data_IF_448361988290
#
_entry.id   IF_448361988290
#
_cell.length_a   1.000
_cell.length_b   1.000
_cell.length_c   1.000
_cell.angle_alpha   90.00
_cell.angle_beta   90.00
_cell.angle_gamma   90.00
#
_symmetry.space_group_name_H-M   'P 1'
#
loop_
_entity.id
_entity.type
_entity.pdbx_description
1 polymer ?
#
# COMPACT_ATOMS: atom_id res chain seq x y z
N UNK A 1 10.87 0.66 0.74
CA UNK A 1 9.78 1.10 1.91
C UNK A 1 9.98 -0.34 2.23
N UNK A 2 9.84 -0.52 3.23
CA UNK A 2 9.75 -2.04 4.27
C UNK A 2 8.56 -1.14 4.97
N UNK A 3 7.07 -2.03 5.30
CA UNK A 3 6.15 -2.36 5.96
C UNK A 3 6.38 -3.31 6.98
N UNK A 4 5.89 -3.25 8.49
CA UNK A 4 5.71 -4.47 8.59
C UNK A 4 3.84 -4.07 9.24
N UNK A 5 3.53 -4.76 9.26
CA UNK A 5 2.01 -5.07 9.51
C UNK A 5 2.15 -5.97 11.10
N UNK A 6 1.24 -5.98 12.32
CA UNK A 6 1.52 -6.24 13.29
C UNK A 6 -0.02 -7.37 13.30
N UNK A 7 0.09 -8.28 12.74
CA UNK A 7 -0.95 -9.45 12.98
C UNK A 7 -0.97 -10.35 12.17
N UNK A 8 -1.82 -11.15 12.27
CA UNK A 8 -1.90 -12.65 11.49
C UNK A 8 -2.83 -11.88 9.95
N UNK A 9 -1.71 -12.30 8.63
CA UNK A 9 -2.41 -12.22 7.12
C UNK A 9 -3.55 -11.99 6.91
N UNK A 10 -5.24 -11.44 6.91
CA UNK A 10 -6.04 -12.16 6.61
C UNK A 10 -5.98 -12.78 5.64
N UNK A 11 -6.14 -14.29 5.83
CA UNK A 11 -6.12 -15.56 4.81
C UNK A 11 -7.48 -15.79 3.23
N UNK A 12 -8.31 -14.84 4.14
CA UNK A 12 -9.56 -15.25 3.24
C UNK A 12 -10.48 -13.62 3.12
N UNK A 13 -11.03 -13.74 1.96
CA UNK A 13 -11.73 -12.30 1.82
C UNK A 13 -10.92 -11.35 1.03
N UNK A 14 -11.62 -10.65 0.99
CA UNK A 14 -10.84 -9.30 0.07
C UNK A 14 -10.18 -8.13 0.68
N UNK A 15 -8.92 -8.43 0.32
CA UNK A 15 -8.15 -7.33 1.26
C UNK A 15 -7.04 -6.38 0.48
N UNK A 16 -7.25 -4.96 1.03
CA UNK A 16 -6.45 -4.22 0.09
C UNK A 16 -5.74 -3.55 1.49
N UNK A 17 -4.45 -4.41 1.08
CA UNK A 17 -3.28 -3.16 1.87
C UNK A 17 -3.04 -1.32 0.91
N UNK A 18 -2.91 -0.36 1.71
CA UNK A 18 -2.90 0.60 0.61
C UNK A 18 -1.90 1.41 1.93
N UNK A 19 -0.56 2.11 0.74
CA UNK A 19 -0.09 2.86 1.82
C UNK A 19 -0.66 4.28 1.01
N UNK A 20 -1.05 5.39 1.35
CA UNK A 20 -0.95 6.75 1.06
C UNK A 20 0.12 7.70 1.14
N UNK A 21 1.17 8.22 0.21
CA UNK A 21 2.03 9.09 0.43
C UNK A 21 1.97 10.77 -0.15
N UNK A 22 2.02 11.40 0.64
CA UNK A 22 1.88 13.22 0.23
C UNK A 22 2.59 14.15 0.10
N UNK A 23 2.58 15.09 -0.16
CA UNK A 23 3.49 15.93 -0.32
C UNK A 23 3.28 17.12 1.13
N UNK A 24 4.11 17.67 1.82
CA UNK A 24 4.10 18.61 2.37
C UNK A 24 2.96 19.11 2.97
N UNK A 25 2.33 19.94 1.82
CA UNK A 25 1.04 20.46 1.41
C UNK A 25 -0.83 19.59 1.40
N UNK A 26 -0.09 18.48 0.95
CA UNK A 26 -1.15 17.20 0.71
C UNK A 26 -1.71 17.66 -0.29
N UNK A 27 -1.07 18.58 -1.50
CA UNK A 27 -1.28 18.76 -2.85
C UNK A 27 -1.39 17.46 -3.75
N UNK A 28 -0.38 16.96 -3.92
CA UNK A 28 -0.01 15.84 -4.32
C UNK A 28 0.21 14.27 -3.43
N UNK A 29 -0.69 13.28 -4.10
CA UNK A 29 -1.14 12.48 -3.45
C UNK A 29 -0.84 11.16 -4.03
N UNK A 30 -0.04 9.94 -3.92
CA UNK A 30 0.17 8.91 -4.48
C UNK A 30 -0.06 7.37 -3.22
N UNK A 31 -1.08 6.90 -4.11
CA UNK A 31 -1.43 5.64 -3.42
C UNK A 31 -0.31 4.13 -3.87
N UNK A 32 0.20 3.42 -2.76
CA UNK A 32 0.62 2.21 -3.22
C UNK A 32 -0.90 1.36 -2.98
N UNK A 33 -0.90 0.05 -3.79
CA UNK A 33 -2.41 -0.68 -3.47
C UNK A 33 -2.06 -2.12 -3.37
N UNK A 34 -1.80 -3.02 -2.97
CA UNK A 34 -1.74 -4.43 -2.98
C UNK A 34 -3.26 -4.93 -2.63
N UNK A 35 -3.75 -5.74 -3.38
CA UNK A 35 -5.04 -6.59 -3.10
C UNK A 35 -5.01 -8.11 -3.46
N UNK A 36 -5.42 -8.40 -2.43
CA UNK A 36 -5.59 -9.96 -2.56
C UNK A 36 -6.99 -10.49 -2.22
N UNK A 37 -7.58 -11.81 -3.26
CA UNK A 37 -8.53 -12.61 -2.77
C UNK A 37 -8.05 -13.64 -2.36
N UNK A 38 -8.83 -13.87 -1.26
CA UNK A 38 -8.52 -15.38 -0.15
C UNK A 38 -7.08 -15.53 -0.61
N UNK A 39 -6.25 -14.91 -0.46
CA UNK A 39 -4.86 -15.23 -0.02
C UNK A 39 -4.09 -14.91 -1.74
N UNK A 40 -4.58 -14.79 -2.61
CA UNK A 40 -4.21 -14.54 -3.56
C UNK A 40 -4.16 -13.40 -4.35
N UNK A 41 -2.80 -12.68 -4.83
CA UNK A 41 -2.74 -11.67 -5.62
C UNK A 41 -3.77 -11.05 -6.49
N UNK A 42 -4.53 -10.16 -7.03
CA UNK A 42 -5.31 -10.25 -7.66
C UNK A 42 -5.23 -8.77 -8.24
N UNK A 43 -4.20 -8.02 -7.73
CA UNK A 43 -3.94 -6.64 -7.86
C UNK A 43 -2.66 -5.86 -7.57
N UNK A 44 -1.55 -5.30 -8.16
CA UNK A 44 -0.59 -4.75 -7.56
C UNK A 44 -0.49 -3.54 -8.07
N UNK A 45 -0.38 -2.52 -7.54
CA UNK A 45 -0.67 -0.61 -8.31
C UNK A 45 -0.37 0.17 -7.68
N UNK A 46 -0.15 1.71 -8.33
CA UNK A 46 -0.37 3.00 -7.60
C UNK A 46 -1.33 3.54 -8.71
N UNK A 47 -1.84 4.65 -7.68
CA UNK A 47 -2.34 5.88 -7.86
C UNK A 47 -1.85 6.73 -8.26
N UNK A 48 -1.77 7.99 -9.03
CA UNK A 48 -1.74 9.26 -9.01
C UNK A 48 -2.28 10.34 -8.93
N UNK A 49 -3.16 10.85 -8.49
CA UNK A 49 -4.98 11.21 -8.83
C UNK A 49 -5.47 10.08 -9.25
N UNK A 50 -6.46 10.65 -10.04
CA UNK A 50 -6.99 9.19 -11.37
C UNK A 50 -6.49 8.34 -11.77
N UNK A 51 -5.02 8.55 -12.44
CA UNK A 51 -4.40 7.86 -13.03
C UNK A 51 -4.01 6.64 -11.88
N UNK A 52 -4.22 5.25 -12.54
CA UNK A 52 -3.90 3.71 -12.18
C UNK A 52 -2.17 3.37 -12.90
N UNK A 53 -1.68 3.14 -12.69
CA UNK A 53 -0.35 2.07 -13.28
C UNK A 53 0.06 0.98 -12.17
N UNK A 54 -0.83 -0.17 -13.01
CA UNK A 54 -0.36 -1.64 -12.56
C UNK A 54 1.15 -1.57 -12.50
N UNK A 55 1.63 -2.46 -11.42
CA UNK A 55 3.02 -2.77 -11.22
C UNK A 55 3.06 -4.02 -11.72
N UNK A 56 4.54 -4.51 -11.66
CA UNK A 56 4.67 -6.19 -12.00
C UNK A 56 4.84 -6.66 -10.92
N UNK A 57 5.09 -8.11 -10.28
CA UNK A 57 5.34 -8.68 -9.60
C UNK A 57 4.61 -8.62 -8.15
N UNK A 58 5.00 -8.72 -6.99
CA UNK A 58 4.47 -9.10 -5.77
C UNK A 58 5.10 -8.19 -4.75
N UNK A 59 4.48 -7.85 -3.89
CA UNK A 59 5.14 -7.79 -2.36
C UNK A 59 5.70 -9.08 -1.86
N UNK A 60 6.81 -9.13 -0.94
CA UNK A 60 7.63 -9.89 -0.16
C UNK A 60 6.58 -9.87 0.98
N UNK A 61 6.46 -11.02 1.37
CA UNK A 61 5.56 -11.67 2.35
C UNK A 61 5.81 -12.65 3.35
N UNK A 62 7.24 -13.05 3.23
CA UNK A 62 8.39 -14.57 3.55
C UNK A 62 8.29 -14.16 4.95
N UNK A 63 7.93 -13.05 5.53
CA UNK A 63 8.47 -12.36 7.23
C UNK A 63 6.44 -12.50 7.84
N UNK A 64 6.43 -13.65 8.58
CA UNK A 64 5.22 -13.90 9.06
C UNK A 64 4.10 -12.48 9.62
N UNK A 65 3.59 -12.35 9.20
CA UNK A 65 2.65 -10.54 9.75
C UNK A 65 3.16 -9.62 9.08
N UNK A 66 4.53 -9.65 8.19
CA UNK A 66 4.86 -8.57 7.31
C UNK A 66 4.38 -8.45 5.78
N UNK A 67 4.47 -7.46 5.78
CA UNK A 67 4.64 -6.97 3.77
C UNK A 67 5.27 -5.96 3.26
N UNK A 68 6.43 -6.13 2.94
CA UNK A 68 7.01 -5.56 2.04
C UNK A 68 7.27 -5.39 0.82
N UNK A 69 6.84 -4.12 0.62
CA UNK A 69 6.25 -3.54 -0.79
C UNK A 69 6.99 -1.94 -1.49
N UNK A 70 7.03 -2.25 -2.28
CA UNK A 70 8.26 -1.25 -3.25
C UNK A 70 7.20 0.07 -4.14
N UNK A 71 7.08 0.68 -2.97
CA UNK A 71 7.11 2.01 -3.94
C UNK A 71 7.92 2.71 -4.95
N UNK A 72 7.79 2.69 -6.30
CA UNK A 72 8.55 2.79 -7.24
C UNK A 72 8.93 4.46 -7.07
N UNK A 73 10.39 4.63 -7.50
CA UNK A 73 10.55 5.97 -6.89
C UNK A 73 10.34 7.25 -8.15
N UNK A 74 9.89 6.60 -9.37
CA UNK A 74 9.00 7.27 -10.16
C UNK A 74 7.65 8.20 -9.89
N UNK A 75 6.88 7.07 -9.17
CA UNK A 75 5.71 7.36 -8.21
C UNK A 75 5.83 8.70 -7.72
N UNK A 76 7.19 8.80 -6.63
CA UNK A 76 7.17 9.83 -5.67
C UNK A 76 7.88 10.98 -5.82
N UNK A 77 8.62 10.78 -7.43
CA UNK A 77 9.18 12.41 -7.81
C UNK A 77 8.48 13.46 -7.74
N UNK A 78 7.55 13.33 -7.72
CA UNK A 78 6.30 14.52 -7.99
C UNK A 78 6.08 14.39 -6.31
N UNK A 79 6.32 14.13 -5.52
CA UNK A 79 6.25 14.45 -3.79
C UNK A 79 7.00 15.30 -3.31
N UNK A 80 8.39 15.62 -4.16
CA UNK A 80 9.34 16.22 -3.96
C UNK A 80 10.36 15.40 -2.57
N UNK A 81 10.74 16.67 -1.96
CA UNK A 81 12.08 16.21 -1.02
C UNK A 81 11.32 15.90 0.67
N UNK A 82 10.40 16.56 0.88
CA UNK A 82 9.37 16.18 1.84
C UNK A 82 8.27 15.56 1.70
N UNK A 83 8.38 14.61 2.11
CA UNK A 83 6.34 13.95 1.94
C UNK A 83 6.11 13.11 3.54
N UNK A 84 5.07 12.87 3.72
CA UNK A 84 4.71 12.00 4.55
C UNK A 84 3.40 11.00 3.99
N UNK A 85 3.84 9.72 4.65
CA UNK A 85 2.58 9.04 4.15
C UNK A 85 1.79 7.99 5.78
N UNK A 86 1.05 7.34 5.25
CA UNK A 86 0.35 6.81 6.02
C UNK A 86 0.12 4.72 5.58
N UNK A 87 -0.22 3.61 6.54
CA UNK A 87 -0.55 2.70 5.60
C UNK A 87 -2.01 2.28 5.97
N UNK A 88 -2.50 1.64 5.26
CA UNK A 88 -4.18 1.18 5.87
C UNK A 88 -4.35 -0.12 5.86
N UNK A 89 -5.00 -0.65 6.19
CA UNK A 89 -5.24 -2.58 5.83
C UNK A 89 -7.16 -2.37 5.82
N UNK A 90 -8.00 -2.49 4.65
CA UNK A 90 -9.15 -3.01 4.48
C UNK A 90 -8.69 -4.21 4.04
N UNK A 91 -10.24 -5.11 4.93
CA UNK A 91 -10.89 -6.58 4.70
C UNK A 91 -12.44 -6.01 4.65
N UNK A 92 -13.05 -7.02 3.17
CA UNK A 92 -14.00 -6.78 2.54
C UNK A 92 -14.84 -5.60 2.81
N UNK A 93 -13.57 -4.26 2.18
CA UNK A 93 -14.37 -2.81 1.96
C UNK A 93 -14.57 -2.24 3.46
N UNK A 94 -13.71 -3.15 4.51
CA UNK A 94 -14.10 -2.62 6.53
C UNK A 94 -12.50 -1.98 6.61
N UNK A 95 -12.25 -0.94 7.44
CA UNK A 95 -11.01 -0.57 7.93
C UNK A 95 -10.44 -1.30 9.33
N UNK A 96 -9.44 -2.39 8.66
CA UNK A 96 -9.67 -3.30 9.94
C UNK A 96 -8.41 -2.65 11.05
N UNK A 97 -7.06 -1.91 10.54
CA UNK A 97 -6.14 -1.83 11.16
C UNK A 97 -5.48 -0.29 10.50
N UNK A 98 -5.13 0.56 11.65
CA UNK A 98 -3.90 1.82 11.05
C UNK A 98 -2.98 1.44 11.78
N UNK A 99 -1.76 1.95 11.05
CA UNK A 99 -0.68 2.13 11.44
C UNK A 99 -0.27 3.60 11.98
N UNK A 100 0.30 3.41 13.16
CA UNK A 100 0.15 4.95 13.42
C UNK A 100 2.27 5.51 13.26
N UNK A 101 2.29 7.15 13.03
CA UNK A 101 3.64 7.34 12.57
C UNK A 101 4.24 6.62 13.37
#
# INVERSE_FOLDING_TARGET
MVWSYQGDLPATGTVLWSLSAADRGGNNAVQLGYKTLDGNQIAYFTFAGAKQQNLSGAPDVSVPGQIAAVLPSAAVAALGSEWHWKAVVNVDAEDVDRCPN
#
